data_IF_090487097969
#
_entry.id   IF_090487097969
#
_cell.length_a   1.000
_cell.length_b   1.000
_cell.length_c   1.000
_cell.angle_alpha   90.00
_cell.angle_beta   90.00
_cell.angle_gamma   90.00
#
_symmetry.space_group_name_H-M   'P 1'
#
loop_
_entity.id
_entity.type
_entity.pdbx_description
1 polymer ?
#
# COMPACT_ATOMS: atom_id res chain seq x y z
N UNK A 1 16.58 11.30 12.87
CA UNK A 1 15.43 10.78 11.31
C UNK A 1 16.32 10.11 10.63
N UNK A 2 16.23 9.19 10.50
CA UNK A 2 16.43 8.19 9.36
C UNK A 2 16.90 8.86 7.78
N UNK A 3 15.76 9.35 7.74
CA UNK A 3 16.09 9.84 6.06
C UNK A 3 17.02 10.86 5.80
N UNK A 4 17.78 11.53 6.82
CA UNK A 4 19.24 12.85 6.93
C UNK A 4 19.94 12.07 5.78
N UNK A 5 20.59 12.96 4.93
CA UNK A 5 21.23 12.41 4.13
C UNK A 5 20.76 11.19 2.79
N UNK A 6 19.96 11.04 3.09
CA UNK A 6 19.27 9.79 2.59
C UNK A 6 18.25 10.16 1.21
N UNK A 7 17.44 11.50 1.45
CA UNK A 7 16.28 12.24 0.94
C UNK A 7 16.84 12.75 -0.45
N UNK A 8 16.85 13.15 -1.68
CA UNK A 8 17.42 14.23 -2.78
C UNK A 8 16.68 15.45 -2.18
N UNK A 9 17.42 16.43 -2.68
CA UNK A 9 16.85 18.22 -1.92
C UNK A 9 15.77 17.78 -3.40
N UNK A 10 15.85 17.14 -4.35
CA UNK A 10 14.91 17.92 -5.43
C UNK A 10 14.61 16.56 -6.08
N UNK A 11 13.68 16.01 -6.22
CA UNK A 11 12.68 14.93 -6.75
C UNK A 11 12.19 14.97 -8.40
N UNK A 12 12.19 16.15 -8.73
CA UNK A 12 11.92 17.03 -9.96
C UNK A 12 13.45 16.33 -11.12
N UNK A 13 14.41 16.14 -10.42
CA UNK A 13 15.95 15.68 -11.48
C UNK A 13 16.00 14.40 -11.56
N UNK A 14 14.52 13.42 -10.89
CA UNK A 14 14.40 11.97 -11.32
C UNK A 14 13.22 11.73 -12.84
N UNK A 15 13.09 12.87 -12.73
CA UNK A 15 12.01 13.14 -13.68
C UNK A 15 12.49 12.82 -15.11
N UNK A 16 12.90 11.27 -16.25
CA UNK A 16 13.23 11.26 -17.20
C UNK A 16 12.67 10.50 -17.98
N UNK A 17 12.04 11.06 -18.93
CA UNK A 17 10.95 10.08 -19.55
C UNK A 17 11.66 8.91 -20.36
N UNK A 18 13.20 8.71 -20.34
CA UNK A 18 13.59 7.39 -20.74
C UNK A 18 14.40 6.58 -19.31
N UNK A 19 13.84 6.77 -18.80
CA UNK A 19 14.03 5.85 -17.12
C UNK A 19 13.94 4.35 -17.17
N UNK A 20 12.42 3.93 -18.12
CA UNK A 20 12.34 2.29 -18.71
C UNK A 20 13.11 2.07 -19.66
N UNK A 21 13.95 2.85 -20.24
CA UNK A 21 15.14 2.41 -20.80
C UNK A 21 16.68 1.21 -20.87
N UNK A 22 16.41 -0.23 -20.85
CA UNK A 22 17.52 -0.73 -20.12
C UNK A 22 16.84 -1.32 -18.82
N UNK A 23 16.11 -0.69 -17.64
CA UNK A 23 15.20 -0.97 -16.39
C UNK A 23 14.71 -2.28 -16.48
N UNK A 24 15.77 -3.19 -15.63
CA UNK A 24 14.78 -4.46 -14.89
C UNK A 24 13.53 -4.58 -13.90
N UNK A 25 12.50 -4.80 -14.78
CA UNK A 25 10.94 -4.75 -13.83
C UNK A 25 10.98 -5.99 -13.52
N UNK A 26 10.87 -6.48 -12.17
CA UNK A 26 10.12 -7.77 -12.17
C UNK A 26 8.37 -7.56 -11.87
N UNK A 27 8.31 -9.01 -12.39
CA UNK A 27 6.00 -8.96 -12.14
C UNK A 27 5.74 -9.76 -11.22
N UNK A 28 5.47 -8.86 -9.94
CA UNK A 28 5.22 -9.64 -8.86
C UNK A 28 3.81 -10.57 -9.23
N UNK A 29 3.37 -11.23 -9.79
CA UNK A 29 2.70 -12.10 -10.31
C UNK A 29 1.63 -12.80 -9.10
N UNK A 30 2.15 -13.06 -8.10
CA UNK A 30 0.94 -13.28 -6.83
C UNK A 30 0.48 -12.53 -5.92
N UNK A 31 0.33 -11.11 -7.08
CA UNK A 31 -0.77 -10.07 -6.41
C UNK A 31 -1.51 -9.96 -7.63
N UNK A 32 -1.92 -10.77 -8.67
CA UNK A 32 -2.72 -10.94 -10.00
C UNK A 32 -3.73 -11.76 -9.56
N UNK A 33 -5.01 -12.07 -10.77
CA UNK A 33 -6.00 -13.37 -10.82
C UNK A 33 -7.02 -12.70 -9.86
N UNK A 34 -7.14 -11.45 -9.10
CA UNK A 34 -8.57 -11.21 -8.49
C UNK A 34 -9.49 -10.40 -9.12
N UNK A 35 -9.00 -10.15 -10.86
CA UNK A 35 -9.69 -9.96 -11.46
C UNK A 35 -8.73 -9.92 -12.97
N UNK A 36 -9.54 -10.43 -13.10
CA UNK A 36 -9.91 -10.77 -15.19
C UNK A 36 -9.31 -9.47 -15.84
N UNK A 37 -10.38 -7.97 -15.39
CA UNK A 37 -10.39 -7.24 -15.98
C UNK A 37 -9.25 -6.17 -15.79
N UNK A 38 -8.84 -6.15 -13.96
CA UNK A 38 -7.84 -5.50 -14.11
C UNK A 38 -6.78 -6.57 -14.65
N UNK A 39 -6.27 -7.45 -14.58
CA UNK A 39 -5.23 -8.17 -14.78
C UNK A 39 -4.56 -8.26 -16.63
N UNK A 40 -5.67 -8.00 -17.34
CA UNK A 40 -5.82 -7.02 -18.72
C UNK A 40 -5.08 -5.90 -19.23
N UNK A 41 -5.26 -4.64 -18.47
CA UNK A 41 -4.97 -3.47 -17.83
C UNK A 41 -3.71 -3.53 -18.03
N UNK A 42 -2.90 -5.07 -16.66
CA UNK A 42 -1.69 -5.09 -16.48
C UNK A 42 -1.03 -6.19 -17.47
N UNK A 43 -1.77 -6.36 -18.45
CA UNK A 43 -1.04 -6.96 -19.22
C UNK A 43 -0.37 -5.96 -20.31
N UNK A 44 -1.64 -4.94 -20.61
CA UNK A 44 -1.43 -3.51 -21.59
C UNK A 44 0.18 -3.11 -20.99
N UNK A 45 -0.29 -2.57 -19.79
CA UNK A 45 0.86 -2.27 -18.92
C UNK A 45 2.50 -2.48 -19.37
N UNK A 46 2.64 -3.79 -18.74
CA UNK A 46 4.18 -4.51 -18.89
C UNK A 46 4.23 -4.29 -20.20
N UNK A 47 3.48 -4.85 -21.41
CA UNK A 47 3.64 -4.40 -23.20
C UNK A 47 4.42 -2.99 -23.08
N UNK A 48 3.39 -1.89 -22.49
CA UNK A 48 3.69 -0.72 -22.94
C UNK A 48 5.36 -0.82 -21.99
N UNK A 49 5.50 -1.05 -20.77
CA UNK A 49 7.19 -1.06 -20.50
C UNK A 49 8.03 -1.58 -21.18
N UNK A 50 7.94 -2.63 -21.60
CA UNK A 50 8.39 -3.67 -22.76
C UNK A 50 8.84 -2.33 -24.00
N UNK A 51 7.75 -2.24 -24.58
CA UNK A 51 8.15 -1.39 -25.73
C UNK A 51 8.37 0.22 -25.58
N UNK A 52 8.89 0.80 -24.06
CA UNK A 52 9.67 1.25 -23.88
C UNK A 52 10.94 0.85 -23.47
N UNK A 53 11.72 -0.22 -23.33
CA UNK A 53 13.08 -0.29 -23.48
C UNK A 53 13.25 -1.17 -21.81
N UNK A 54 12.19 -1.58 -21.05
CA UNK A 54 12.47 -2.43 -20.19
C UNK A 54 12.64 -3.54 -19.92
N UNK A 55 13.66 -4.38 -19.58
CA UNK A 55 13.56 -5.68 -19.72
C UNK A 55 13.10 -6.09 -18.35
N UNK A 56 11.85 -6.96 -19.17
CA UNK A 56 10.68 -7.37 -17.99
C UNK A 56 11.20 -8.74 -17.63
N UNK A 57 10.94 -9.36 -16.06
CA UNK A 57 11.55 -10.67 -15.69
C UNK A 57 10.15 -10.70 -14.96
N UNK A 58 9.08 -12.29 -15.32
CA UNK A 58 8.05 -12.64 -14.99
C UNK A 58 7.95 -14.37 -15.26
N UNK A 59 8.02 -14.96 -13.87
CA UNK A 59 7.60 -13.65 -12.78
C UNK A 59 8.51 -13.47 -11.90
N UNK A 60 8.39 -12.79 -11.07
CA UNK A 60 9.26 -11.78 -10.27
C UNK A 60 8.66 -11.74 -8.67
N UNK A 61 8.00 -12.87 -8.03
CA UNK A 61 7.25 -12.73 -6.78
C UNK A 61 7.75 -12.80 -5.53
N UNK A 62 7.51 -11.43 -4.82
CA UNK A 62 7.64 -11.87 -2.99
C UNK A 62 6.77 -13.04 -2.56
N UNK A 63 7.90 -13.64 -2.52
CA UNK A 63 7.89 -15.09 -1.56
C UNK A 63 6.90 -14.92 0.01
N UNK A 64 7.28 -13.86 0.13
CA UNK A 64 7.05 -13.87 1.50
C UNK A 64 5.55 -13.17 1.74
N UNK A 65 5.06 -12.44 0.57
CA UNK A 65 3.72 -12.05 0.88
C UNK A 65 2.45 -13.01 1.55
N UNK A 66 1.61 -12.41 1.87
CA UNK A 66 0.55 -13.16 2.82
C UNK A 66 0.99 -13.78 4.07
N UNK A 67 2.51 -14.20 4.30
CA UNK A 67 3.22 -14.51 5.11
C UNK A 67 3.66 -13.89 6.75
N UNK A 68 3.06 -12.83 6.91
CA UNK A 68 3.31 -12.26 8.04
C UNK A 68 1.95 -11.19 8.61
N UNK A 69 0.47 -11.36 7.49
CA UNK A 69 -0.76 -10.53 7.88
C UNK A 69 -0.89 -10.66 9.30
N UNK A 70 -1.09 -12.11 10.23
CA UNK A 70 -1.44 -11.63 11.69
C UNK A 70 -0.22 -10.75 12.85
N UNK A 71 0.90 -11.06 11.81
CA UNK A 71 1.79 -10.27 12.64
C UNK A 71 1.84 -8.92 12.53
N UNK A 72 1.51 -8.66 11.32
CA UNK A 72 1.15 -6.90 10.67
C UNK A 72 0.21 -6.15 11.82
N UNK A 73 -0.90 -7.29 11.33
CA UNK A 73 -2.32 -6.98 12.27
C UNK A 73 -2.36 -6.59 13.86
N UNK A 74 -1.26 -7.55 14.60
CA UNK A 74 -0.74 -7.56 15.55
C UNK A 74 0.35 -6.24 16.31
N UNK A 75 1.22 -5.85 15.03
CA UNK A 75 1.96 -4.68 15.63
C UNK A 75 0.88 -3.67 15.10
N UNK A 76 -0.38 -3.47 14.01
CA UNK A 76 -1.20 -2.16 14.01
C UNK A 76 -2.23 -2.27 14.79
N UNK A 77 -2.49 -2.95 15.85
CA UNK A 77 -2.91 -2.82 17.10
C UNK A 77 -2.21 -2.20 18.18
N UNK A 78 -1.09 -2.44 18.25
CA UNK A 78 -0.58 -1.99 19.49
C UNK A 78 -0.10 -1.11 18.69
N UNK A 79 0.79 -0.05 17.62
CA UNK A 79 1.09 1.11 17.38
C UNK A 79 -0.23 1.94 17.38
N UNK A 80 -1.45 1.32 16.71
CA UNK A 80 -2.81 2.26 17.02
C UNK A 80 -3.09 2.98 18.44
N UNK A 81 -3.35 1.74 19.20
CA UNK A 81 -3.70 2.23 20.67
C UNK A 81 -2.46 3.44 21.26
N UNK A 82 -0.89 3.08 21.12
CA UNK A 82 0.10 4.07 21.45
C UNK A 82 -0.37 5.53 20.61
N UNK A 83 -0.41 5.21 19.31
CA UNK A 83 -0.22 6.35 18.47
C UNK A 83 -1.12 7.14 18.85
N UNK A 84 -2.50 6.63 18.90
CA UNK A 84 -3.74 7.54 20.07
C UNK A 84 -4.09 8.18 20.58
N UNK A 85 -3.40 7.53 21.97
CA UNK A 85 -3.10 7.54 22.78
C UNK A 85 -2.17 9.08 22.93
N UNK A 86 -1.05 8.91 22.61
CA UNK A 86 -0.25 10.23 22.54
C UNK A 86 -0.64 11.32 21.48
N UNK A 87 -1.87 10.74 20.21
CA UNK A 87 -1.77 12.21 19.56
C UNK A 87 -3.33 13.03 20.88
N UNK A 88 -3.69 11.65 21.14
CA UNK A 88 -4.94 12.70 21.81
C UNK A 88 -4.39 13.43 23.13
N UNK A 89 -3.43 12.92 23.20
CA UNK A 89 -2.94 13.65 25.18
C UNK A 89 -2.48 14.96 24.52
N UNK A 90 -2.40 14.94 23.25
CA UNK A 90 -1.84 16.69 22.58
C UNK A 90 -2.68 17.50 22.48
N UNK A 91 -4.18 16.89 22.55
CA UNK A 91 -5.40 17.88 22.53
C UNK A 91 -5.42 18.48 24.00
N UNK A 92 -5.28 20.36 23.81
CA UNK A 92 -6.29 20.89 24.95
C UNK A 92 -6.83 20.33 26.02
N UNK A 93 -7.01 20.96 27.52
CA UNK A 93 -8.21 20.59 28.15
C UNK A 93 -9.41 20.52 27.92
N UNK A 94 -10.08 21.20 27.08
CA UNK A 94 -11.13 21.08 26.46
C UNK A 94 -11.58 20.13 24.99
N UNK A 95 -10.66 19.11 24.94
CA UNK A 95 -11.07 18.10 24.27
C UNK A 95 -11.64 16.68 25.44
N UNK A 96 -12.77 16.14 24.91
CA UNK A 96 -13.48 15.82 26.11
C UNK A 96 -13.04 14.05 26.17
N UNK A 97 -12.15 13.48 24.90
CA UNK A 97 -11.74 12.53 24.90
C UNK A 97 -10.22 12.18 24.70
N UNK A 98 -9.45 11.51 25.82
CA UNK A 98 -7.86 11.72 25.97
C UNK A 98 -7.23 10.64 25.35
N UNK A 99 -7.79 9.27 25.33
CA UNK A 99 -7.87 8.25 25.02
C UNK A 99 -8.40 7.44 24.26
N UNK A 100 -7.95 6.26 23.54
CA UNK A 100 -8.48 5.18 23.21
C UNK A 100 -9.74 5.00 24.27
N UNK A 101 -9.47 4.34 25.62
CA UNK A 101 -10.55 3.53 26.10
C UNK A 101 -11.88 4.80 26.18
N UNK A 102 -11.22 5.67 26.52
CA UNK A 102 -12.46 6.78 26.34
C UNK A 102 -13.47 7.33 25.22
N UNK A 103 -12.54 6.68 24.24
CA UNK A 103 -13.73 6.56 22.50
C UNK A 103 -14.46 5.67 22.68
N UNK A 104 -13.46 4.07 23.11
CA UNK A 104 -14.86 3.31 23.28
C UNK A 104 -15.66 3.23 23.98
N UNK A 105 -15.46 3.97 24.90
CA UNK A 105 -16.85 4.55 26.01
C UNK A 105 -18.09 5.27 25.36
N UNK A 106 -17.81 6.06 24.88
CA UNK A 106 -17.87 7.40 23.71
C UNK A 106 -19.01 6.78 22.98
N UNK A 107 -18.24 5.63 21.94
CA UNK A 107 -19.09 5.16 21.35
C UNK A 107 -20.20 4.09 21.59
N UNK A 108 -19.93 3.04 23.01
CA UNK A 108 -20.94 2.83 23.61
C UNK A 108 -22.23 3.04 23.97
N UNK A 109 -21.85 4.47 24.72
CA UNK A 109 -22.59 5.24 25.07
C UNK A 109 -23.49 5.46 23.91
N UNK A 110 -23.31 5.98 22.78
CA UNK A 110 -24.00 6.62 21.36
C UNK A 110 -23.94 5.56 20.45
N UNK A 111 -24.09 4.29 20.57
CA UNK A 111 -24.13 3.31 19.80
C UNK A 111 -25.07 3.33 18.64
N UNK A 112 -26.54 3.73 18.89
CA UNK A 112 -27.67 3.86 18.18
C UNK A 112 -27.04 4.58 17.26
N UNK A 113 -26.25 5.63 17.38
CA UNK A 113 -25.88 6.57 16.29
C UNK A 113 -24.28 6.75 15.60
N UNK A 114 -23.87 5.89 16.12
CA UNK A 114 -22.48 6.28 16.08
C UNK A 114 -21.96 4.28 15.64
N UNK A 115 -22.92 3.79 15.42
CA UNK A 115 -22.45 1.68 15.40
C UNK A 115 -23.88 1.55 14.81
N UNK A 116 -24.91 1.86 13.64
CA UNK A 116 -25.60 1.20 13.28
C UNK A 116 -25.45 0.16 12.40
N UNK A 117 -24.83 0.43 11.65
CA UNK A 117 -24.02 -0.97 10.67
C UNK A 117 -22.94 -2.08 11.32
N UNK A 118 -21.83 -1.18 11.67
CA UNK A 118 -20.86 -2.54 12.44
C UNK A 118 -20.12 -1.74 13.84
N UNK A 119 -19.37 -2.64 14.24
CA UNK A 119 -18.77 -2.23 15.53
C UNK A 119 -17.86 -1.28 15.60
N UNK A 120 -16.76 -1.63 17.18
CA UNK A 120 -16.10 -1.11 17.48
C UNK A 120 -14.94 -2.26 17.59
N UNK A 121 -14.81 -3.42 17.10
CA UNK A 121 -14.22 -4.91 17.75
C UNK A 121 -12.66 -4.32 17.76
N UNK A 122 -12.37 -3.50 16.60
CA UNK A 122 -10.91 -3.07 16.26
C UNK A 122 -10.09 -2.45 16.99
N UNK A 123 -11.02 -1.61 17.54
CA UNK A 123 -10.46 -0.35 18.82
C UNK A 123 -10.78 -1.55 19.91
N UNK A 124 -11.42 -2.25 20.40
CA UNK A 124 -11.53 -3.24 21.97
C UNK A 124 -10.35 -3.85 21.86
N UNK A 125 -9.70 -4.76 20.30
CA UNK A 125 -8.43 -5.77 20.07
C UNK A 125 -7.54 -4.73 20.48
N UNK A 126 -7.25 -3.59 19.94
CA UNK A 126 -6.03 -2.47 20.35
C UNK A 126 -5.80 -2.35 21.88
N UNK A 127 -7.13 -1.44 22.50
CA UNK A 127 -7.46 -1.25 23.53
C UNK A 127 -6.80 -2.83 24.70
N UNK A 128 -6.58 -4.02 24.59
CA UNK A 128 -6.26 -5.28 25.27
C UNK A 128 -5.59 -4.80 24.91
N UNK A 129 -4.16 -4.42 23.82
CA UNK A 129 -2.70 -4.40 23.44
C UNK A 129 -1.93 -3.92 24.94
N UNK A 130 -0.56 -4.48 25.52
CA UNK A 130 0.19 -4.12 25.87
C UNK A 130 1.20 -2.59 25.32
N UNK A 131 2.25 -2.64 26.27
CA UNK A 131 2.86 -1.35 25.88
C UNK A 131 4.05 -1.98 24.43
N UNK A 132 4.48 -0.73 23.47
CA UNK A 132 5.47 -0.89 22.94
C UNK A 132 6.58 -1.85 23.31
N UNK A 133 6.83 -1.94 24.52
CA UNK A 133 8.23 -2.64 25.17
C UNK A 133 7.81 -3.86 25.37
N UNK A 134 6.47 -4.46 25.19
CA UNK A 134 5.95 -6.15 25.71
C UNK A 134 6.73 -7.41 24.79
N UNK A 135 7.08 -8.12 24.72
CA UNK A 135 7.75 -9.56 24.06
C UNK A 135 7.24 -9.41 22.77
N UNK A 136 5.54 -9.62 22.92
CA UNK A 136 5.20 -9.73 22.11
C UNK A 136 4.97 -9.28 20.77
N UNK A 137 5.07 -7.73 21.23
CA UNK A 137 4.87 -6.84 19.96
C UNK A 137 6.24 -6.83 19.41
N UNK A 138 7.50 -7.02 20.04
CA UNK A 138 9.25 -6.58 19.31
C UNK A 138 9.33 -8.11 18.72
N UNK A 139 8.42 -8.80 18.89
CA UNK A 139 8.30 -10.43 17.90
C UNK A 139 7.63 -10.55 16.95
N UNK A 140 6.51 -10.19 16.90
CA UNK A 140 5.47 -9.49 16.03
C UNK A 140 6.58 -8.53 15.03
N UNK A 141 6.41 -7.36 15.02
CA UNK A 141 7.61 -6.53 14.63
C UNK A 141 8.92 -6.93 13.72
N UNK A 142 9.39 -7.49 14.51
CA UNK A 142 10.78 -8.32 14.14
C UNK A 142 10.28 -9.17 12.96
N UNK A 143 9.44 -9.85 12.69
CA UNK A 143 8.70 -11.17 12.16
C UNK A 143 8.27 -10.20 10.68
N UNK A 144 7.74 -9.07 11.29
CA UNK A 144 7.18 -8.32 9.74
C UNK A 144 8.53 -7.65 9.25
N UNK A 145 9.39 -7.19 9.85
CA UNK A 145 10.69 -6.42 9.27
C UNK A 145 11.16 -7.57 7.99
N UNK A 146 11.69 -8.51 8.96
CA UNK A 146 12.35 -9.81 8.46
C UNK A 146 11.80 -9.98 6.90
N UNK A 147 10.43 -10.88 6.97
CA UNK A 147 10.03 -11.32 6.10
C UNK A 147 9.32 -10.23 4.55
N UNK A 148 8.98 -8.67 4.92
CA UNK A 148 9.02 -7.96 4.09
C UNK A 148 10.15 -7.38 2.95
N UNK A 149 11.20 -6.88 4.36
CA UNK A 149 12.86 -6.56 4.03
C UNK A 149 13.52 -7.73 2.90
N UNK A 150 14.33 -8.25 4.22
CA UNK A 150 15.56 -9.19 3.81
C UNK A 150 15.16 -10.52 2.99
N UNK A 151 13.62 -11.10 3.55
CA UNK A 151 13.20 -12.67 2.78
C UNK A 151 12.29 -12.02 1.89
N UNK A 152 11.64 -10.86 1.80
CA UNK A 152 10.82 -10.43 0.86
C UNK A 152 11.59 -9.41 -0.60
N UNK A 153 11.80 -7.93 -0.02
CA UNK A 153 11.54 -6.98 -1.31
C UNK A 153 13.17 -7.32 -1.34
N UNK A 154 13.84 -7.06 -1.06
CA UNK A 154 15.50 -7.44 -0.92
C UNK A 154 15.87 -8.77 -1.82
N UNK A 155 15.59 -9.95 -1.25
CA UNK A 155 15.69 -11.07 -1.66
C UNK A 155 15.01 -11.10 -3.53
N UNK A 156 13.58 -10.76 -3.49
CA UNK A 156 13.33 -10.44 -4.83
C UNK A 156 14.09 -9.64 -5.89
N UNK A 157 14.37 -8.60 -5.40
CA UNK A 157 14.92 -7.60 -6.53
C UNK A 157 16.44 -8.23 -6.36
N UNK A 158 17.51 -8.97 -5.20
CA UNK A 158 18.66 -9.25 -5.47
C UNK A 158 18.25 -9.99 -6.54
N UNK A 159 17.96 -11.45 -6.57
CA UNK A 159 17.47 -13.01 -7.20
C UNK A 159 17.31 -12.14 -8.58
N UNK A 160 17.30 -11.67 -8.64
CA UNK A 160 16.53 -11.06 -10.57
C UNK A 160 17.25 -10.20 -10.38
N UNK A 161 17.74 -9.72 -10.11
CA UNK A 161 18.96 -7.54 -10.31
C UNK A 161 18.14 -7.12 -10.95
N UNK A 162 16.64 -6.99 -10.29
CA UNK A 162 15.89 -5.92 -10.61
C UNK A 162 16.16 -4.39 -9.98
N UNK A 163 15.64 -3.74 -11.09
CA UNK A 163 15.47 -2.01 -10.29
C UNK A 163 14.21 -1.75 -9.77
N UNK A 164 13.17 -2.24 -9.89
CA UNK A 164 11.96 -2.47 -9.46
C UNK A 164 10.98 -3.67 -9.51
N UNK A 165 10.35 -3.83 -8.81
CA UNK A 165 9.25 -4.87 -9.16
C UNK A 165 7.94 -3.82 -9.00
N UNK A 166 7.03 -4.46 -10.04
CA UNK A 166 5.84 -4.39 -10.62
C UNK A 166 4.26 -5.15 -9.74
N UNK A 167 3.44 -4.47 -9.53
CA UNK A 167 1.96 -5.35 -9.52
C UNK A 167 0.95 -4.02 -9.52
N UNK A 168 -0.64 -4.78 -9.31
CA UNK A 168 -1.52 -4.17 -9.45
C UNK A 168 -1.62 -3.45 -7.98
N UNK A 169 -2.11 -1.88 -8.53
CA UNK A 169 -2.05 -1.61 -6.74
C UNK A 169 -3.24 -2.38 -6.31
N UNK A 170 -4.81 -1.85 -7.02
CA UNK A 170 -5.55 -2.71 -6.02
C UNK A 170 -6.46 -2.79 -7.40
N UNK A 171 -7.68 -3.09 -6.54
CA UNK A 171 -8.91 -3.28 -7.88
C UNK A 171 -9.84 -1.79 -8.16
N UNK A 172 -10.45 -1.51 -8.75
CA UNK A 172 -11.52 -0.40 -9.13
C UNK A 172 -12.07 -0.52 -7.75
N UNK A 173 -12.70 0.76 -8.29
CA UNK A 173 -13.64 1.32 -6.85
C UNK A 173 -14.79 0.71 -6.63
N UNK A 174 -15.56 0.59 -6.02
CA UNK A 174 -16.55 -0.58 -5.31
C UNK A 174 -17.82 0.74 -4.60
N UNK A 175 -18.84 0.53 -5.04
CA UNK A 175 -20.01 1.19 -4.14
C UNK A 175 -20.17 0.75 -2.59
N UNK A 176 -20.38 1.66 -1.48
CA UNK A 176 -20.77 1.09 -0.17
C UNK A 176 -21.97 0.43 -0.16
N UNK A 177 -21.77 -1.00 0.39
CA UNK A 177 -22.48 -1.80 0.73
C UNK A 177 -23.04 -2.58 2.12
N UNK A 178 -23.79 -1.80 2.77
CA UNK A 178 -23.88 -1.99 4.04
C UNK A 178 -24.62 -3.17 4.36
N UNK A 179 -24.98 -4.05 3.68
CA UNK A 179 -25.25 -5.60 4.33
C UNK A 179 -24.25 -6.69 3.98
N UNK A 180 -23.42 -6.77 3.03
CA UNK A 180 -22.67 -7.51 2.50
C UNK A 180 -21.40 -6.89 3.13
N UNK A 181 -20.60 -5.53 3.32
CA UNK A 181 -19.44 -5.24 3.70
C UNK A 181 -18.76 -4.94 2.53
N UNK A 182 -17.59 -4.70 2.53
CA UNK A 182 -16.37 -4.52 1.65
C UNK A 182 -16.21 -5.21 0.78
N UNK A 183 -16.08 -4.77 -0.68
CA UNK A 183 -15.62 -5.38 -1.73
C UNK A 183 -14.09 -5.48 -2.06
N UNK A 184 -13.12 -5.54 -1.30
CA UNK A 184 -11.82 -5.70 -1.13
C UNK A 184 -11.84 -7.11 -1.83
N UNK A 185 -11.26 -7.01 -2.83
CA UNK A 185 -10.73 -7.85 -4.33
C UNK A 185 -9.29 -8.69 -4.38
N UNK A 186 -8.28 -7.69 -3.83
CA UNK A 186 -6.83 -7.05 -3.71
C UNK A 186 -6.02 -6.07 -4.09
N UNK A 187 -4.58 -6.32 -3.64
CA UNK A 187 -4.20 -5.08 -3.91
C UNK A 187 -2.37 -5.44 -3.06
N UNK A 188 -1.56 -4.34 -3.68
CA UNK A 188 0.15 -4.91 -3.61
C UNK A 188 0.94 -4.16 -2.29
N UNK A 189 0.01 -2.85 -1.88
CA UNK A 189 0.82 -2.42 -0.42
C UNK A 189 1.25 -2.72 0.63
N UNK A 190 0.97 -3.75 1.24
CA UNK A 190 1.19 -4.73 2.34
C UNK A 190 3.19 -5.16 2.08
N UNK A 191 3.84 -5.37 1.44
CA UNK A 191 4.34 -5.38 1.57
C UNK A 191 6.00 -4.33 1.41
N UNK A 192 5.52 -3.56 0.83
CA UNK A 192 6.38 -2.05 1.37
C UNK A 192 5.89 -1.32 2.35
N UNK A 193 4.59 -1.63 2.59
CA UNK A 193 4.42 -0.66 3.89
C UNK A 193 4.56 -0.88 5.27
N UNK A 194 4.95 -2.04 5.44
CA UNK A 194 5.40 -3.14 6.59
C UNK A 194 6.86 -3.35 6.67
N UNK A 195 7.50 -2.85 5.38
CA UNK A 195 9.12 -2.93 4.97
C UNK A 195 9.22 -1.48 5.26
N UNK A 196 8.23 -0.04 5.35
CA UNK A 196 8.89 1.08 5.07
C UNK A 196 9.44 1.43 4.01
N UNK A 197 9.57 0.77 2.67
CA UNK A 197 10.05 0.98 1.56
C UNK A 197 9.62 1.50 0.79
N UNK A 198 10.03 2.98 -0.26
CA UNK A 198 8.81 3.55 -1.22
C UNK A 198 8.43 1.67 -2.00
N UNK A 199 7.20 2.72 -2.34
CA UNK A 199 6.28 2.37 -3.61
C UNK A 199 5.22 3.43 -4.08
N UNK A 200 5.78 3.36 -5.64
CA UNK A 200 4.98 4.65 -6.03
C UNK A 200 3.81 4.01 -7.16
N UNK A 201 2.97 4.65 -6.96
CA UNK A 201 1.25 4.19 -7.92
C UNK A 201 1.07 5.26 -9.19
N UNK A 202 1.14 4.64 -10.70
CA UNK A 202 0.28 5.69 -11.23
C UNK A 202 -0.87 4.88 -11.98
N UNK A 203 -1.48 5.64 -12.69
CA UNK A 203 -3.00 5.20 -13.43
C UNK A 203 -1.80 4.08 -14.59
N UNK A 204 -2.82 3.21 -14.96
CA UNK A 204 -2.28 1.86 -15.36
C UNK A 204 -3.44 2.10 -16.87
N UNK A 205 -4.86 2.21 -16.41
CA UNK A 205 -6.23 1.74 -17.20
C UNK A 205 -7.07 2.66 -16.23
N UNK A 206 -8.15 1.34 -16.93
CA UNK A 206 -9.84 1.81 -16.79
C UNK A 206 -10.07 0.54 -16.56
N UNK A 207 -11.18 0.15 -15.68
CA UNK A 207 -12.45 -1.05 -15.72
C UNK A 207 -13.65 -0.46 -15.55
N UNK A 208 -14.51 -0.27 -16.71
CA UNK A 208 -16.06 0.10 -16.86
C UNK A 208 -15.52 1.72 -16.31
N UNK A 209 -14.80 2.45 -16.97
CA UNK A 209 -14.62 3.47 -16.82
C UNK A 209 -13.97 4.17 -15.32
N UNK A 210 -13.76 3.34 -14.22
CA UNK A 210 -13.14 3.69 -12.84
C UNK A 210 -11.76 3.22 -12.84
N UNK A 211 -10.63 4.07 -12.99
CA UNK A 211 -9.43 3.71 -13.06
C UNK A 211 -8.68 3.14 -11.88
N UNK A 212 -7.41 1.86 -12.74
CA UNK A 212 -6.63 1.25 -11.48
C UNK A 212 -5.28 1.62 -11.96
N UNK A 213 -4.59 1.65 -11.00
CA UNK A 213 -2.93 1.80 -10.82
C UNK A 213 -2.12 0.73 -10.83
N UNK A 214 -1.13 0.91 -11.79
CA UNK A 214 0.15 0.23 -11.19
C UNK A 214 1.25 0.70 -10.09
N UNK A 215 1.55 -0.35 -9.23
CA UNK A 215 2.69 0.04 -8.31
C UNK A 215 3.83 -0.16 -8.79
N UNK A 216 5.23 0.44 -8.81
CA UNK A 216 6.20 0.39 -8.54
C UNK A 216 6.92 0.36 -7.07
N UNK A 217 7.62 -0.91 -6.70
CA UNK A 217 7.92 -1.38 -5.48
C UNK A 217 9.35 -1.43 -5.77
N UNK A 218 10.38 -0.54 -4.36
CA UNK A 218 11.59 -0.26 -5.01
C UNK A 218 12.41 -0.86 -3.80
N UNK A 219 13.77 -1.02 -3.20
CA UNK A 219 14.34 -0.85 -2.09
C UNK A 219 14.35 0.27 -1.27
N UNK A 220 14.74 -0.12 -0.20
CA UNK A 220 15.13 1.05 0.73
C UNK A 220 15.48 2.53 -0.17
N UNK A 221 15.05 3.52 0.32
CA UNK A 221 15.53 4.71 -0.14
C UNK A 221 15.82 4.79 -1.55
N UNK A 222 14.96 3.85 -2.04
CA UNK A 222 14.83 3.96 -4.07
C UNK A 222 14.11 5.21 -4.43
N UNK A 223 13.21 5.95 -3.98
CA UNK A 223 12.24 6.75 -3.98
C UNK A 223 12.49 7.14 -5.46
N UNK A 224 13.87 8.22 -5.23
CA UNK A 224 14.13 8.69 -6.86
C UNK A 224 13.84 8.07 -8.37
N UNK A 225 14.25 6.58 -8.06
CA UNK A 225 14.28 5.47 -9.24
C UNK A 225 12.85 5.74 -9.19
N UNK A 226 12.43 5.12 -8.68
CA UNK A 226 10.51 4.90 -8.84
C UNK A 226 10.19 5.66 -9.45
N UNK A 227 10.14 7.35 -8.58
CA UNK A 227 9.54 8.00 -9.50
C UNK A 227 9.59 8.45 -11.17
N UNK A 228 11.30 8.28 -11.10
CA UNK A 228 11.77 8.83 -12.40
C UNK A 228 10.88 7.01 -13.27
N UNK A 229 10.75 6.20 -12.85
CA UNK A 229 10.36 4.81 -13.50
C UNK A 229 8.50 5.06 -13.45
N UNK A 230 7.80 5.43 -12.95
CA UNK A 230 6.61 5.97 -12.90
C UNK A 230 6.27 7.25 -14.00
N UNK A 231 7.30 7.59 -13.65
CA UNK A 231 7.15 8.93 -14.97
C UNK A 231 7.14 8.87 -16.31
N UNK A 232 8.03 7.96 -16.24
CA UNK A 232 8.98 7.44 -17.42
C UNK A 232 7.59 6.35 -18.18
N UNK A 233 7.09 5.68 -17.65
CA UNK A 233 5.41 4.81 -17.61
C UNK A 233 4.39 5.90 -18.27
N UNK A 234 4.19 6.87 -17.03
CA UNK A 234 3.07 8.12 -17.41
C UNK A 234 2.80 8.16 -18.98
N UNK A 235 4.81 9.24 -19.46
CA UNK A 235 4.76 9.96 -20.28
C UNK A 235 4.47 8.92 -21.52
N UNK A 236 5.00 7.59 -21.06
CA UNK A 236 5.14 6.16 -22.39
C UNK A 236 2.90 6.01 -23.02
N UNK A 237 2.31 5.87 -21.62
CA UNK A 237 1.07 5.34 -21.95
C UNK A 237 -0.11 6.73 -21.91
N UNK A 238 0.16 7.44 -21.12
CA UNK A 238 -1.17 9.02 -20.84
C UNK A 238 -2.08 8.07 -20.68
N UNK A 239 -2.11 7.34 -19.73
CA UNK A 239 -3.19 6.61 -19.32
C UNK A 239 -4.68 7.32 -18.39
N UNK A 240 -3.60 8.68 -17.57
CA UNK A 240 -4.23 9.59 -16.51
C UNK A 240 -5.61 10.28 -17.58
N UNK A 241 -6.83 10.45 -17.27
CA UNK A 241 -7.86 10.83 -17.35
C UNK A 241 -8.23 11.64 -16.61
N UNK A 242 -9.07 12.83 -17.12
CA UNK A 242 -9.14 13.87 -16.17
C UNK A 242 -11.13 13.43 -15.54
N UNK A 243 -11.44 13.18 -14.06
CA UNK A 243 -12.19 12.73 -13.37
C UNK A 243 -13.51 13.55 -14.05
N UNK A 244 -14.57 12.58 -14.40
CA UNK A 244 -16.23 13.46 -14.88
C UNK A 244 -16.85 13.32 -13.91
N UNK A 245 -16.91 13.09 -12.78
CA UNK A 245 -17.63 13.08 -11.29
C UNK A 245 -18.98 12.46 -11.86
N UNK A 246 -19.21 11.73 -12.70
CA UNK A 246 -20.52 11.11 -13.12
C UNK A 246 -21.47 10.44 -11.62
N UNK A 247 -22.84 11.01 -11.82
CA UNK A 247 -23.43 10.43 -11.27
C UNK A 247 -23.83 8.80 -10.64
N UNK A 248 -23.51 7.80 -11.37
CA UNK A 248 -23.61 6.37 -11.27
C UNK A 248 -22.41 5.92 -12.21
N UNK A 249 -22.25 4.63 -12.27
CA UNK A 249 -21.49 4.32 -12.64
C UNK A 249 -22.42 3.93 -14.18
N UNK A 250 -21.81 3.62 -14.91
CA UNK A 250 -21.94 3.60 -16.26
C UNK A 250 -21.35 1.76 -16.82
N UNK A 251 -22.04 0.58 -16.76
CA UNK A 251 -21.08 -0.27 -17.83
C UNK A 251 -21.87 -0.67 -18.64
#
# INVERSE_FOLDING_TARGET
>A
MASRGKAPADYTRALDSAALKGARIGVARNFFGFSHAVDRVMEEAIAAMKSAGAIIVDPANIATAGKFDDAEFDVLLYEFKAGLNSYLSTLGAAAPHRNLAALIAFNEENKAREMPYFGQETFVRAQAKGPLTSAAYKTARAKCLRLSRTDGIDATLAKHRLTAIVAPTGGPAWPTDLINGDHFTGGSSTPSAVAGYPSVTVPAGFVHGLPVGISFIGAQWSDASLVGLAYAFEQTTKARKVPRYEPTLRL
#
